data_IF_558495021681
#
_entry.id   IF_558495021681
#
_cell.length_a   1.000
_cell.length_b   1.000
_cell.length_c   1.000
_cell.angle_alpha   90.00
_cell.angle_beta   90.00
_cell.angle_gamma   90.00
#
_symmetry.space_group_name_H-M   'P 1'
#
loop_
_entity.id
_entity.type
_entity.pdbx_description
1 polymer ?
#
# COMPACT_ATOMS: atom_id res chain seq x y z
N UNK A 1 18.91 5.88 -19.62
CA UNK A 1 18.33 4.30 -18.84
C UNK A 1 17.56 4.37 -18.20
N UNK A 2 16.03 3.89 -18.49
CA UNK A 2 15.25 4.05 -16.94
C UNK A 2 15.59 3.69 -15.95
N UNK A 3 15.66 4.37 -15.02
CA UNK A 3 16.37 3.59 -14.02
C UNK A 3 14.90 2.79 -13.29
N UNK A 4 15.61 1.24 -13.33
CA UNK A 4 14.38 0.04 -12.56
C UNK A 4 14.54 0.78 -11.34
N UNK A 5 13.37 1.26 -10.89
CA UNK A 5 13.73 1.19 -8.92
C UNK A 5 12.53 0.54 -8.79
N UNK A 6 12.90 -0.87 -9.06
CA UNK A 6 12.88 -2.41 -7.93
C UNK A 6 13.23 -1.73 -6.60
N UNK A 7 12.47 -2.53 -5.70
CA UNK A 7 12.41 -1.84 -4.38
C UNK A 7 13.35 -3.25 -4.29
N UNK A 8 14.02 -2.33 -3.25
CA UNK A 8 15.35 -3.06 -2.61
C UNK A 8 14.53 -3.35 -0.97
N UNK A 9 14.18 -4.56 -0.68
CA UNK A 9 13.61 -4.34 0.47
C UNK A 9 15.00 -5.09 1.92
N UNK A 10 15.71 -5.51 1.43
CA UNK A 10 17.33 -5.55 2.36
C UNK A 10 17.57 -4.29 2.63
N UNK A 11 17.87 -3.11 1.63
CA UNK A 11 18.39 -1.91 2.07
C UNK A 11 17.21 -1.01 2.74
N UNK A 12 15.83 -1.08 2.50
CA UNK A 12 15.02 -0.55 3.26
C UNK A 12 14.52 -1.20 4.51
N UNK A 13 15.06 -2.32 4.80
CA UNK A 13 14.95 -3.29 6.22
C UNK A 13 15.92 -2.47 7.33
N UNK A 14 17.21 -2.32 6.98
CA UNK A 14 18.65 -2.54 7.31
C UNK A 14 18.55 -0.73 7.36
N UNK A 15 17.61 0.24 6.76
CA UNK A 15 17.57 1.84 7.04
C UNK A 15 16.40 1.91 7.83
N UNK A 16 15.48 0.92 8.48
CA UNK A 16 14.38 0.85 9.53
C UNK A 16 15.30 1.60 10.86
N UNK A 17 14.55 2.23 12.17
CA UNK A 17 14.71 1.98 13.43
C UNK A 17 14.06 1.10 13.98
N UNK A 18 13.14 0.55 13.30
CA UNK A 18 11.94 -0.38 14.05
C UNK A 18 11.60 -1.60 12.80
N UNK A 19 12.44 -2.75 12.79
CA UNK A 19 12.07 -3.44 11.90
C UNK A 19 12.09 -4.85 12.95
N UNK A 20 11.11 -6.10 12.14
CA UNK A 20 10.84 -7.02 12.75
C UNK A 20 10.50 -7.99 11.87
N UNK A 21 11.57 -8.97 11.53
CA UNK A 21 11.03 -10.01 10.12
C UNK A 21 9.77 -10.87 10.11
N UNK A 22 9.86 -11.00 11.56
CA UNK A 22 8.85 -11.66 12.15
C UNK A 22 7.72 -11.26 11.98
N UNK A 23 7.19 -10.05 12.33
CA UNK A 23 6.01 -9.64 12.37
C UNK A 23 5.75 -9.15 11.00
N UNK A 24 6.54 -8.64 10.17
CA UNK A 24 5.77 -9.02 8.71
C UNK A 24 5.41 -10.26 8.21
N UNK A 25 5.79 -11.30 8.52
CA UNK A 25 5.78 -12.53 8.45
C UNK A 25 4.21 -12.98 9.17
N UNK A 26 4.12 -12.60 10.28
CA UNK A 26 3.07 -12.75 10.86
C UNK A 26 1.94 -11.57 10.18
N UNK A 27 1.95 -10.44 9.26
CA UNK A 27 0.84 -9.39 8.97
C UNK A 27 0.87 -10.56 7.51
N UNK A 28 2.01 -11.03 6.60
CA UNK A 28 1.64 -11.58 5.44
C UNK A 28 0.52 -12.79 5.88
N UNK A 29 0.98 -13.83 6.81
CA UNK A 29 0.06 -14.79 7.14
C UNK A 29 -1.21 -14.30 7.64
N UNK A 30 -1.22 -13.17 7.99
CA UNK A 30 -2.65 -12.57 8.68
C UNK A 30 -3.69 -12.38 7.40
N UNK A 31 -2.80 -11.53 6.47
CA UNK A 31 -3.99 -11.26 5.03
C UNK A 31 -4.17 -12.44 4.54
N UNK A 32 -3.75 -13.44 4.51
CA UNK A 32 -3.72 -14.94 3.70
C UNK A 32 -5.01 -15.25 4.28
N UNK A 33 -5.17 -15.25 5.90
CA UNK A 33 -6.32 -16.46 6.71
C UNK A 33 -7.23 -14.92 6.72
N UNK A 34 -7.76 -13.87 6.62
CA UNK A 34 -8.38 -12.30 6.45
C UNK A 34 -9.77 -13.11 5.73
N UNK A 35 -11.09 -12.83 6.37
CA UNK A 35 -12.26 -12.67 5.78
C UNK A 35 -12.15 -11.89 4.97
N UNK A 36 -13.46 -12.13 3.40
CA UNK A 36 -13.06 -11.48 2.29
C UNK A 36 -13.89 -10.18 2.46
N UNK A 37 -14.91 -9.79 3.53
CA UNK A 37 -15.79 -8.95 3.99
C UNK A 37 -14.76 -7.66 4.13
N UNK A 38 -13.20 -8.04 4.82
CA UNK A 38 -12.64 -6.81 4.76
C UNK A 38 -11.91 -6.11 3.41
N UNK A 39 -12.10 -6.89 1.94
CA UNK A 39 -11.48 -5.99 1.20
C UNK A 39 -10.29 -6.13 1.20
N UNK A 40 -9.46 -6.61 1.94
CA UNK A 40 -7.94 -6.72 2.00
C UNK A 40 -7.53 -7.66 0.78
N UNK A 41 -6.89 -7.22 -0.16
CA UNK A 41 -5.87 -8.69 -1.18
C UNK A 41 -5.20 -9.78 -0.17
N UNK A 42 -4.99 -10.68 -0.50
CA UNK A 42 -4.19 -11.81 0.27
C UNK A 42 -2.85 -11.78 -0.51
N UNK A 43 -3.00 -10.93 -1.67
CA UNK A 43 -1.53 -11.04 -2.36
C UNK A 43 -0.55 -9.40 -2.05
N UNK A 44 -1.22 -9.09 -0.98
CA UNK A 44 0.17 -7.78 -0.24
C UNK A 44 1.35 -8.17 -0.61
N UNK A 45 2.11 -7.16 -1.21
CA UNK A 45 3.55 -7.47 -1.36
C UNK A 45 4.49 -6.92 -0.04
N UNK A 46 5.88 -7.60 0.22
CA UNK A 46 6.53 -7.04 1.39
C UNK A 46 6.69 -5.82 1.31
N UNK A 47 7.30 -4.93 0.14
CA UNK A 47 6.95 -3.85 0.09
C UNK A 47 5.68 -2.94 1.05
N UNK A 48 4.42 -2.77 0.57
CA UNK A 48 3.11 -2.44 1.37
C UNK A 48 3.31 -3.37 2.26
N UNK A 49 3.60 -4.09 3.00
CA UNK A 49 3.44 -4.39 4.41
C UNK A 49 4.14 -4.21 5.55
N UNK A 50 5.59 -3.29 4.50
CA UNK A 50 6.39 -3.32 5.16
C UNK A 50 6.21 -0.95 5.30
N UNK A 51 5.48 -0.68 4.61
CA UNK A 51 4.92 0.36 4.79
C UNK A 51 3.69 0.74 5.81
N UNK A 52 2.81 -0.20 5.36
CA UNK A 52 1.84 -0.17 6.90
C UNK A 52 2.44 -0.17 8.00
N UNK A 53 3.57 -1.27 8.09
CA UNK A 53 3.96 -1.46 9.34
C UNK A 53 4.89 -0.23 10.19
N UNK A 54 5.58 0.09 9.10
CA UNK A 54 6.89 1.93 9.41
C UNK A 54 5.56 2.94 9.28
N UNK A 55 4.51 2.73 8.76
CA UNK A 55 3.36 4.13 9.29
C UNK A 55 2.85 4.02 10.83
N UNK A 56 3.08 2.61 11.00
CA UNK A 56 2.00 2.51 12.33
C UNK A 56 3.27 2.13 13.33
N UNK A 57 4.38 2.55 13.56
CA UNK A 57 5.94 2.37 14.20
C UNK A 57 5.34 1.06 14.87
N UNK A 58 5.60 -0.13 14.25
CA UNK A 58 6.25 -1.50 14.26
C UNK A 58 4.91 -1.96 15.19
N UNK A 59 3.93 -1.01 15.49
CA UNK A 59 2.58 -1.67 15.91
C UNK A 59 1.68 -2.58 15.83
N UNK A 60 1.85 -3.81 15.56
CA UNK A 60 0.95 -5.37 15.11
C UNK A 60 -0.58 -4.42 14.68
N UNK A 61 -0.75 -3.97 15.45
CA UNK A 61 -2.62 -4.29 15.83
C UNK A 61 -2.91 -3.05 15.24
N UNK A 62 -2.15 -1.99 15.52
CA UNK A 62 -2.61 -0.70 14.45
C UNK A 62 -1.91 -0.85 12.76
N UNK A 63 -1.47 -1.75 12.79
CA UNK A 63 -1.20 -2.06 11.47
C UNK A 63 -1.97 -3.01 10.57
N UNK A 64 -2.54 -3.87 11.41
CA UNK A 64 -3.79 -4.43 10.95
C UNK A 64 -5.10 -3.20 10.70
N UNK A 65 -5.55 -2.43 11.72
CA UNK A 65 -6.68 -2.19 11.82
C UNK A 65 -5.98 -0.89 10.15
N UNK A 66 -5.01 -0.25 10.28
CA UNK A 66 -4.64 0.29 9.50
C UNK A 66 -4.97 -0.11 7.74
N UNK A 67 -4.22 -1.36 7.53
CA UNK A 67 -4.82 -1.90 6.48
C UNK A 67 -6.42 -2.29 6.03
N UNK A 68 -7.18 -2.59 7.24
CA UNK A 68 -8.51 -3.34 7.15
C UNK A 68 -8.87 -1.44 6.64
N UNK A 69 -8.54 -0.55 7.03
CA UNK A 69 -9.35 0.84 7.06
C UNK A 69 -9.06 1.45 5.64
N UNK A 70 -7.27 1.23 5.40
CA UNK A 70 -7.30 1.74 3.65
C UNK A 70 -8.10 1.14 2.45
N UNK A 71 -8.10 -0.46 3.04
CA UNK A 71 -9.13 -0.99 1.36
C UNK A 71 -10.59 -0.74 1.53
N UNK A 72 -11.05 -0.49 3.06
CA UNK A 72 -12.04 -0.23 3.56
C UNK A 72 -12.50 0.78 2.51
N UNK A 73 -11.95 2.26 3.09
CA UNK A 73 -11.83 3.06 2.09
C UNK A 73 -12.09 3.15 0.44
N UNK A 74 -10.72 2.72 -0.04
CA UNK A 74 -10.97 2.08 -1.45
C UNK A 74 -12.10 1.32 -1.64
N UNK A 75 -12.39 0.70 -1.42
CA UNK A 75 -13.39 0.02 -1.84
C UNK A 75 -14.99 0.89 -1.93
N UNK A 76 -14.71 1.95 -0.91
CA UNK A 76 -16.48 2.49 -0.82
C UNK A 76 -16.17 3.89 -1.29
N UNK A 77 -14.94 3.86 -2.04
CA UNK A 77 -14.92 5.40 -2.59
C UNK A 77 -14.44 5.65 -3.90
N UNK A 78 -14.59 4.37 -4.76
CA UNK A 78 -14.23 3.89 -6.32
C UNK A 78 -13.87 5.48 -7.04
N UNK A 79 -14.69 6.43 -6.67
CA UNK A 79 -14.87 7.62 -7.79
C UNK A 79 -13.15 8.48 -7.35
N UNK A 80 -12.76 7.99 -6.63
CA UNK A 80 -10.94 8.39 -6.23
C UNK A 80 -9.94 7.34 -6.29
N UNK A 81 -10.80 5.99 -7.01
CA UNK A 81 -9.42 4.88 -6.66
C UNK A 81 -9.64 4.12 -8.23
N UNK A 82 -10.75 4.33 -8.44
CA UNK A 82 -10.95 3.62 -9.77
C UNK A 82 -10.78 4.94 -10.97
N UNK A 83 -10.62 4.15 -12.68
CA UNK A 83 -10.98 4.85 -13.42
C UNK A 83 -9.85 5.98 -13.30
N UNK A 84 -8.57 5.88 -12.61
CA UNK A 84 -7.03 6.79 -12.73
C UNK A 84 -6.88 6.46 -13.83
N UNK A 85 -6.79 7.64 -14.94
CA UNK A 85 -6.50 7.89 -16.06
C UNK A 85 -5.62 8.83 -16.14
N UNK A 86 -3.91 8.61 -15.97
CA UNK A 86 -3.21 10.22 -15.97
C UNK A 86 -3.37 10.66 -17.00
N UNK A 87 -3.57 10.44 -18.95
CA UNK A 87 -4.06 10.98 -19.92
C UNK A 87 -5.20 11.52 -20.12
N UNK A 88 -6.26 11.21 -19.50
CA UNK A 88 -7.45 11.45 -20.39
C UNK A 88 -7.60 12.88 -20.88
N UNK A 89 -8.33 12.92 -22.20
CA UNK A 89 -8.42 14.52 -22.47
C UNK A 89 -8.97 15.26 -21.43
N UNK A 90 -9.80 15.54 -20.67
CA UNK A 90 -10.24 15.67 -19.80
C UNK A 90 -9.11 16.62 -18.78
N UNK A 91 -8.34 15.77 -18.41
CA UNK A 91 -6.80 16.09 -17.39
C UNK A 91 -5.81 17.05 -18.23
N UNK A 92 -5.95 16.93 -20.06
CA UNK A 92 -5.27 17.85 -20.66
C UNK A 92 -4.86 19.45 -19.90
N UNK A 93 -4.01 19.96 -19.49
CA UNK A 93 -4.06 21.58 -19.96
C UNK A 93 -4.78 22.13 -20.98
N UNK A 94 -5.83 23.07 -20.71
CA UNK A 94 -6.83 23.57 -21.72
C UNK A 94 -5.78 24.83 -22.28
N UNK A 95 -5.14 24.10 -23.34
CA UNK A 95 -3.77 24.94 -24.08
C UNK A 95 -4.60 25.92 -25.29
N UNK A 96 -5.55 26.34 -24.74
CA UNK A 96 -6.48 27.61 -25.30
C UNK A 96 -6.78 28.76 -24.02
N UNK A 97 -5.57 29.42 -23.88
CA UNK A 97 -5.86 31.10 -23.41
C UNK A 97 -4.45 31.48 -23.09
N UNK A 98 -3.78 31.24 -24.32
CA UNK A 98 -2.62 32.91 -24.52
C UNK A 98 -2.66 32.70 -25.87
#
# INVERSE_FOLDING_TARGET
MPVELEFDYNAATAAMDIFSQDDINLLKQWTQKLDKSKYVPKDLSDKQLLLFYNACYGDLDKTKTCIEKYYSFRKNAPEFFDTRILNSEELWPSTEAL
#
